data_IF_794457375708
#
_entry.id   IF_794457375708
#
_cell.length_a   1.000
_cell.length_b   1.000
_cell.length_c   1.000
_cell.angle_alpha   90.00
_cell.angle_beta   90.00
_cell.angle_gamma   90.00
#
_symmetry.space_group_name_H-M   'P 1'
#
loop_
_entity.id
_entity.type
_entity.pdbx_description
1 polymer ?
#
# COMPACT_ATOMS: atom_id res chain seq x y z
N UNK A 1 25.59 -8.36 10.61
CA UNK A 1 24.31 -9.39 9.39
C UNK A 1 23.62 -9.92 9.97
N UNK A 2 22.86 -9.86 10.03
CA UNK A 2 21.64 -10.57 10.59
C UNK A 2 21.66 -12.01 10.42
N UNK A 3 21.42 -12.78 11.56
CA UNK A 3 21.55 -14.41 11.53
C UNK A 3 20.35 -14.56 10.62
N UNK A 4 21.12 -16.09 10.10
CA UNK A 4 20.51 -16.67 8.24
C UNK A 4 18.89 -17.06 8.62
N UNK A 5 18.09 -17.36 10.08
CA UNK A 5 16.81 -18.32 10.58
C UNK A 5 16.06 -17.46 11.27
N UNK A 6 16.14 -16.17 11.43
CA UNK A 6 15.13 -15.92 12.22
C UNK A 6 14.04 -15.54 10.99
N UNK A 7 12.20 -15.48 11.77
CA UNK A 7 11.29 -15.02 10.82
C UNK A 7 11.60 -13.97 11.37
N UNK A 8 11.98 -12.49 10.52
CA UNK A 8 11.41 -11.23 10.63
C UNK A 8 10.30 -11.01 10.31
N UNK A 9 9.58 -10.36 11.42
CA UNK A 9 7.91 -9.82 11.19
C UNK A 9 8.00 -8.56 10.17
N UNK A 10 6.87 -8.53 9.23
CA UNK A 10 6.53 -7.70 7.99
C UNK A 10 6.83 -6.21 8.85
N UNK A 11 7.04 -5.85 9.59
CA UNK A 11 6.56 -4.79 10.41
C UNK A 11 8.14 -4.34 11.01
N UNK A 12 9.33 -5.33 10.78
CA UNK A 12 10.37 -5.37 11.51
C UNK A 12 11.32 -4.70 10.21
N UNK A 13 11.11 -5.36 9.17
CA UNK A 13 11.71 -4.43 7.39
C UNK A 13 10.60 -4.60 6.55
N UNK A 14 10.00 -3.57 6.20
CA UNK A 14 9.47 -3.14 5.30
C UNK A 14 10.42 -3.38 4.22
N UNK A 15 10.06 -4.44 3.45
CA UNK A 15 11.14 -5.63 2.29
C UNK A 15 11.26 -3.80 1.24
N UNK A 16 12.38 -3.86 0.84
CA UNK A 16 12.95 -2.99 -0.12
C UNK A 16 12.47 -3.05 -1.34
N UNK A 17 11.35 -3.76 -1.74
CA UNK A 17 10.77 -4.58 -3.36
C UNK A 17 9.32 -4.29 -2.38
N UNK A 18 8.49 -3.58 -0.99
CA UNK A 18 7.48 -3.21 -1.89
C UNK A 18 7.43 -2.03 -2.54
N UNK A 19 6.76 -2.24 -3.62
CA UNK A 19 6.39 -1.68 -5.22
C UNK A 19 6.33 -0.33 -5.11
N UNK A 20 5.91 0.30 -6.04
CA UNK A 20 5.68 2.12 -5.99
C UNK A 20 4.56 2.29 -5.30
N UNK A 21 4.86 3.59 -4.18
CA UNK A 21 3.79 4.08 -3.45
C UNK A 21 3.08 4.90 -4.36
N UNK A 22 1.14 4.36 -4.26
CA UNK A 22 0.66 5.45 -5.27
C UNK A 22 -0.24 5.65 -4.32
N UNK A 23 -1.23 6.79 -4.24
CA UNK A 23 -2.43 7.30 -3.91
C UNK A 23 -3.54 6.44 -4.46
N UNK A 24 -4.13 5.91 -3.97
CA UNK A 24 -5.65 4.95 -4.31
C UNK A 24 -6.96 5.56 -3.63
N UNK A 25 -7.77 5.53 -4.70
CA UNK A 25 -8.97 5.69 -4.50
C UNK A 25 -9.74 3.84 -4.30
N UNK A 26 -10.33 3.90 -2.76
CA UNK A 26 -10.91 2.26 -2.51
C UNK A 26 -12.15 2.25 -2.03
N UNK A 27 -12.97 1.26 -2.84
CA UNK A 27 -14.31 1.20 -2.11
C UNK A 27 -14.81 -0.50 -1.87
N UNK A 28 -16.13 -0.11 -1.01
CA UNK A 28 -15.82 -1.83 -0.37
C UNK A 28 -17.75 -1.96 -0.65
N UNK A 29 -17.87 -2.82 -0.21
CA UNK A 29 -19.24 -3.46 -1.12
C UNK A 29 -20.74 -2.84 -0.97
N UNK A 30 -20.36 -1.79 0.05
CA UNK A 30 -21.66 -0.53 0.56
C UNK A 30 -21.43 0.74 -0.32
N UNK A 31 -20.53 0.75 -1.52
CA UNK A 31 -20.43 1.79 -2.38
C UNK A 31 -19.57 3.16 -1.75
N UNK A 32 -19.14 2.66 -0.12
CA UNK A 32 -18.28 3.46 0.24
C UNK A 32 -17.03 4.12 -0.28
N UNK A 33 -16.40 5.05 -0.60
CA UNK A 33 -15.02 5.87 -1.17
C UNK A 33 -14.33 6.19 0.50
N UNK A 34 -13.04 6.20 0.03
CA UNK A 34 -12.12 6.57 0.93
C UNK A 34 -10.67 6.68 0.19
N UNK A 35 -9.77 7.34 0.03
CA UNK A 35 -8.34 7.38 -0.65
C UNK A 35 -7.09 7.49 0.18
N UNK A 36 -6.58 6.37 0.12
CA UNK A 36 -5.38 5.86 0.81
C UNK A 36 -4.08 5.76 0.52
N UNK A 37 -3.16 6.04 0.94
CA UNK A 37 -1.43 5.30 0.36
C UNK A 37 -1.56 3.74 0.43
N UNK A 38 -0.90 3.75 -0.65
CA UNK A 38 -1.06 2.30 -0.82
C UNK A 38 0.00 1.89 -1.65
N UNK A 39 0.92 0.28 -1.70
CA UNK A 39 1.44 0.19 -2.22
C UNK A 39 1.18 -0.98 -3.16
N UNK A 40 1.65 -0.67 -4.65
CA UNK A 40 1.64 -1.50 -5.67
C UNK A 40 2.84 -2.67 -5.61
N UNK A 41 2.12 -4.01 -5.01
CA UNK A 41 2.65 -5.53 -5.17
C UNK A 41 3.53 -5.55 -6.83
N UNK A 42 4.63 -5.77 -6.52
CA UNK A 42 5.32 -5.83 -7.81
C UNK A 42 5.08 -6.88 -8.86
N UNK A 43 4.76 -6.57 -10.09
CA UNK A 43 5.12 -7.80 -11.62
C UNK A 43 3.86 -8.26 -11.71
N UNK A 44 2.53 -7.83 -10.74
CA UNK A 44 1.10 -9.21 -11.30
C UNK A 44 0.12 -8.24 -10.79
N UNK A 45 -0.04 -7.23 -10.78
CA UNK A 45 -1.04 -5.99 -10.81
C UNK A 45 -2.51 -6.48 -10.25
N UNK A 46 -2.38 -7.56 -9.15
CA UNK A 46 -3.73 -7.27 -8.47
C UNK A 46 -3.64 -7.25 -6.78
N UNK A 47 -2.50 -7.37 -6.07
CA UNK A 47 -1.96 -7.34 -5.12
C UNK A 47 -1.61 -5.84 -4.55
N UNK A 48 -2.59 -5.26 -3.66
CA UNK A 48 -2.47 -3.93 -2.93
C UNK A 48 -2.15 -3.73 -1.75
N UNK A 49 -0.77 -3.71 -0.81
CA UNK A 49 -0.23 -3.37 0.43
C UNK A 49 -0.70 -1.80 0.78
N UNK A 50 -1.31 -1.72 2.27
CA UNK A 50 -0.95 -0.92 3.15
C UNK A 50 -0.43 -1.27 4.40
N UNK A 51 0.78 0.02 4.68
CA UNK A 51 0.75 -0.15 6.05
C UNK A 51 -0.15 0.05 7.30
N UNK A 52 -1.67 0.61 6.96
CA UNK A 52 -2.22 0.85 8.02
C UNK A 52 -3.26 -0.13 8.55
N UNK A 53 -2.97 -0.28 9.39
CA UNK A 53 -3.33 -1.59 10.15
C UNK A 53 -5.22 -1.89 10.08
N UNK A 54 -6.00 -0.62 10.00
CA UNK A 54 -7.49 -0.07 9.93
C UNK A 54 -7.73 -0.46 8.30
N UNK A 55 -7.04 -0.66 7.62
CA UNK A 55 -7.20 -1.20 5.88
C UNK A 55 -7.15 -2.52 5.72
N UNK A 56 -8.54 -3.07 5.62
CA UNK A 56 -8.80 -4.50 5.22
C UNK A 56 -8.95 -4.57 3.61
N UNK A 57 -7.91 -4.87 3.27
CA UNK A 57 -8.07 -5.56 1.38
C UNK A 57 -8.87 -6.23 0.57
N UNK A 58 -9.74 -6.90 1.93
CA UNK A 58 -10.38 -8.34 1.03
C UNK A 58 -12.04 -7.49 1.11
N UNK A 59 -12.25 -6.26 2.10
CA UNK A 59 -13.39 -5.21 1.82
C UNK A 59 -12.82 -4.47 1.02
N UNK A 60 -12.09 -3.61 1.09
CA UNK A 60 -11.63 -2.47 0.37
C UNK A 60 -11.03 -2.85 -1.04
N UNK A 61 -11.57 -2.31 -1.94
CA UNK A 61 -11.25 -2.72 -3.33
C UNK A 61 -10.64 -1.24 -4.14
N UNK A 62 -9.27 -1.90 -4.79
CA UNK A 62 -8.92 -0.33 -5.52
C UNK A 62 -9.96 -0.07 -6.50
N UNK A 63 -10.39 0.72 -6.71
CA UNK A 63 -10.88 1.28 -8.25
C UNK A 63 -10.81 2.36 -9.02
N UNK A 64 -9.33 3.35 -8.30
CA UNK A 64 -8.85 4.08 -9.41
C UNK A 64 -7.18 3.98 -8.08
N UNK A 65 -6.34 4.61 -9.06
CA UNK A 65 -4.88 5.42 -8.63
C UNK A 65 -3.98 6.11 -9.48
N UNK A 66 -3.13 7.01 -8.76
CA UNK A 66 -2.33 7.86 -9.29
C UNK A 66 -0.92 7.54 -8.62
N UNK A 67 -0.07 8.33 -9.22
CA UNK A 67 0.93 8.11 -8.46
C UNK A 67 1.11 9.43 -7.32
N UNK A 68 2.35 9.04 -6.21
CA UNK A 68 1.82 10.02 -5.27
C UNK A 68 2.33 11.63 -5.79
N UNK A 69 1.29 12.44 -5.38
CA UNK A 69 1.76 14.06 -5.88
C UNK A 69 3.33 14.41 -5.37
N UNK A 70 3.73 15.05 -5.88
CA UNK A 70 5.24 15.92 -5.36
C UNK A 70 4.51 16.54 -4.40
N UNK A 71 5.31 17.07 -3.24
CA UNK A 71 4.59 17.72 -1.69
C UNK A 71 5.23 19.38 -2.48
N UNK A 72 3.95 20.08 -2.11
CA UNK A 72 3.48 21.46 -2.68
C UNK A 72 5.31 21.93 -1.55
N UNK A 73 5.70 22.68 -2.57
CA UNK A 73 6.92 23.54 -1.91
C UNK A 73 6.62 24.93 -2.33
N UNK A 74 6.00 25.52 -0.97
CA UNK A 74 4.98 26.84 -1.50
C UNK A 74 6.39 27.59 -1.56
N UNK A 75 6.22 28.48 -2.25
CA UNK A 75 7.11 29.83 -2.45
C UNK A 75 7.67 30.45 -1.45
#
# INVERSE_FOLDING_TARGET
MPKEDEWISVKEVMPIFAGYAVLATLENIYGQRRVEKVFTGYGCGKQWYCNNKCIDMEKWKVIAWQELPETYKGE
#
